data_IF_033526299050
#
_entry.id   IF_033526299050
#
_cell.length_a   1.000
_cell.length_b   1.000
_cell.length_c   1.000
_cell.angle_alpha   90.00
_cell.angle_beta   90.00
_cell.angle_gamma   90.00
#
_symmetry.space_group_name_H-M   'P 1'
#
loop_
_entity.id
_entity.type
_entity.pdbx_description
1 polymer ?
#
# COMPACT_ATOMS: atom_id res chain seq x y z
N UNK A 1 10.28 -19.73 4.33
CA UNK A 1 11.18 -18.82 4.29
C UNK A 1 10.91 -17.90 4.78
N UNK A 2 11.63 -16.73 5.36
CA UNK A 2 11.36 -15.59 6.07
C UNK A 2 11.37 -14.54 5.13
N UNK A 3 10.86 -13.86 5.04
CA UNK A 3 10.53 -12.21 4.11
C UNK A 3 12.12 -11.59 4.88
N UNK A 4 12.96 -11.60 3.29
CA UNK A 4 13.91 -11.11 3.18
C UNK A 4 13.98 -9.36 3.59
N UNK A 5 12.99 -8.24 3.24
CA UNK A 5 12.33 -7.40 3.91
C UNK A 5 13.18 -6.94 5.53
N UNK A 6 12.02 -8.05 5.96
CA UNK A 6 11.75 -8.03 7.52
C UNK A 6 12.74 -8.03 8.13
N UNK A 7 14.07 -9.04 7.84
CA UNK A 7 15.23 -9.66 7.98
C UNK A 7 16.08 -8.74 8.08
N UNK A 8 16.42 -7.49 6.82
CA UNK A 8 17.19 -6.22 6.64
C UNK A 8 16.73 -4.65 7.25
N UNK A 9 15.33 -4.35 7.42
CA UNK A 9 15.34 -3.41 7.31
C UNK A 9 14.39 -3.52 8.88
N UNK A 10 14.85 -3.10 9.72
CA UNK A 10 13.99 -2.66 11.15
C UNK A 10 13.20 -1.54 10.91
N UNK A 11 12.06 -1.48 11.31
CA UNK A 11 10.93 -0.60 11.51
C UNK A 11 11.81 0.97 12.68
N UNK A 12 11.51 1.88 11.93
CA UNK A 12 12.26 3.15 12.74
C UNK A 12 10.86 4.14 13.07
N UNK A 13 10.88 4.74 14.33
CA UNK A 13 10.11 4.66 14.97
C UNK A 13 10.03 6.51 14.33
N UNK A 14 10.85 7.03 14.28
CA UNK A 14 10.79 8.33 14.14
C UNK A 14 10.27 8.85 12.46
N UNK A 15 9.75 8.04 11.95
CA UNK A 15 9.14 7.48 10.28
C UNK A 15 7.61 6.63 10.76
N UNK A 16 7.14 6.61 12.21
CA UNK A 16 5.64 5.80 12.93
C UNK A 16 5.64 4.58 11.80
N UNK A 17 6.77 3.32 11.03
CA UNK A 17 7.25 2.44 10.49
C UNK A 17 6.42 1.52 11.32
N UNK A 18 5.11 0.45 10.49
CA UNK A 18 4.64 -0.44 10.89
C UNK A 18 4.64 -1.92 9.89
N UNK A 19 5.76 -2.61 9.61
CA UNK A 19 5.83 -3.39 8.82
C UNK A 19 4.69 -4.68 8.67
N UNK A 20 4.23 -4.83 7.54
CA UNK A 20 3.42 -6.18 7.70
C UNK A 20 3.63 -7.49 7.90
N UNK A 21 3.19 -8.31 8.30
CA UNK A 21 3.63 -9.59 8.70
C UNK A 21 3.83 -10.48 7.42
N UNK A 22 5.03 -11.35 7.62
CA UNK A 22 5.24 -12.19 6.33
C UNK A 22 4.23 -12.91 5.49
N UNK A 23 3.10 -13.14 6.21
CA UNK A 23 1.94 -14.24 5.30
C UNK A 23 1.18 -12.79 4.84
N UNK A 24 0.87 -11.66 5.52
CA UNK A 24 0.17 -10.43 5.04
C UNK A 24 0.79 -10.05 3.68
N UNK A 25 2.08 -10.04 3.69
CA UNK A 25 3.14 -9.42 2.43
C UNK A 25 3.12 -10.74 1.72
N UNK A 26 3.16 -11.46 1.85
CA UNK A 26 2.62 -12.73 0.80
C UNK A 26 1.53 -12.47 0.12
N UNK A 27 0.38 -12.52 0.63
CA UNK A 27 -0.83 -12.32 0.15
C UNK A 27 -0.87 -10.84 -0.67
N UNK A 28 0.03 -9.99 -0.34
CA UNK A 28 0.22 -8.81 -1.35
C UNK A 28 0.90 -8.46 -2.35
N UNK A 29 1.87 -9.53 -2.39
CA UNK A 29 2.83 -9.76 -3.73
C UNK A 29 2.10 -10.88 -4.21
N UNK A 30 1.46 -11.91 -4.10
CA UNK A 30 0.24 -12.67 -4.87
C UNK A 30 -0.49 -11.39 -5.63
N UNK A 31 -0.67 -10.42 -4.82
CA UNK A 31 -2.01 -9.96 -5.83
C UNK A 31 -1.70 -8.89 -6.39
N UNK A 32 -0.49 -8.59 -5.68
CA UNK A 32 0.44 -7.50 -7.19
C UNK A 32 0.61 -8.69 -8.34
N UNK A 33 0.99 -9.51 -8.27
CA UNK A 33 1.07 -10.85 -9.23
C UNK A 33 0.26 -10.95 -10.03
N UNK A 34 -1.38 -11.17 -10.10
CA UNK A 34 -2.60 -11.44 -10.64
C UNK A 34 -2.89 -9.76 -11.45
N UNK A 35 -2.48 -8.84 -10.83
CA UNK A 35 -2.67 -7.75 -10.86
C UNK A 35 -2.15 -7.48 -12.69
N UNK A 36 -0.84 -7.71 -12.16
CA UNK A 36 0.25 -7.70 -13.25
C UNK A 36 -0.28 -8.26 -14.37
N UNK A 37 -0.96 -9.75 -14.53
CA UNK A 37 -1.70 -10.80 -15.08
C UNK A 37 -2.72 -10.48 -15.79
N UNK A 38 -3.40 -9.49 -14.78
CA UNK A 38 -4.93 -8.50 -15.51
C UNK A 38 -4.95 -7.30 -16.60
N UNK A 39 -3.16 -6.96 -16.44
CA UNK A 39 -2.62 -6.12 -17.03
C UNK A 39 -2.48 -4.56 -16.55
N UNK A 40 -2.64 -4.44 -15.33
CA UNK A 40 -2.42 -3.39 -14.61
C UNK A 40 -0.78 -3.57 -13.97
N UNK A 41 0.12 -2.97 -14.31
CA UNK A 41 1.39 -3.72 -14.44
C UNK A 41 2.43 -3.11 -14.00
N UNK A 42 1.36 -1.33 -13.78
CA UNK A 42 2.43 -0.41 -13.30
C UNK A 42 1.76 0.06 -12.04
N UNK A 43 2.44 -0.49 -10.82
CA UNK A 43 1.94 0.20 -9.65
C UNK A 43 2.91 0.76 -8.69
N UNK A 44 2.01 1.85 -8.18
CA UNK A 44 2.69 2.68 -7.15
C UNK A 44 2.42 2.16 -5.49
N UNK A 45 3.67 2.30 -4.72
CA UNK A 45 3.69 1.74 -3.59
C UNK A 45 3.86 3.20 -2.56
N UNK A 46 2.81 3.54 -2.31
CA UNK A 46 2.46 4.62 -1.64
C UNK A 46 3.05 4.11 0.38
N UNK A 47 4.22 4.62 0.76
CA UNK A 47 4.52 4.50 1.84
C UNK A 47 4.70 2.67 2.24
N UNK A 48 4.93 1.71 1.00
CA UNK A 48 4.87 0.65 1.31
C UNK A 48 5.99 -0.26 0.88
N UNK A 49 7.18 0.04 1.24
CA UNK A 49 8.30 -0.31 1.30
C UNK A 49 8.38 -2.14 1.51
N UNK A 50 7.83 -2.13 2.68
CA UNK A 50 8.09 -3.91 2.53
C UNK A 50 7.27 -4.78 1.83
N UNK A 51 6.50 -4.00 1.12
CA UNK A 51 5.60 -4.73 -0.64
C UNK A 51 6.67 -4.62 -1.44
N UNK A 52 6.83 -3.32 -1.66
CA UNK A 52 7.93 -2.57 -2.82
C UNK A 52 9.06 -3.97 -3.15
N UNK A 53 9.74 -3.96 -1.76
CA UNK A 53 10.89 -5.06 -2.33
C UNK A 53 10.59 -6.48 -1.83
N UNK A 54 9.18 -6.43 -1.41
CA UNK A 54 9.01 -8.39 -1.21
C UNK A 54 8.38 -8.58 -2.75
N UNK A 55 8.15 -7.66 -3.91
CA UNK A 55 7.17 -8.03 -5.04
C UNK A 55 8.61 -8.90 -5.92
N UNK A 56 8.05 -9.67 -6.98
CA UNK A 56 8.59 -10.64 -7.81
C UNK A 56 9.50 -9.03 -8.72
N UNK A 57 10.27 -9.56 -8.71
CA UNK A 57 10.91 -8.55 -10.31
C UNK A 57 10.37 -8.63 -11.66
N UNK A 58 9.32 -9.57 -11.82
CA UNK A 58 8.34 -9.31 -13.06
C UNK A 58 7.85 -7.60 -12.40
N UNK A 59 6.94 -8.02 -11.46
CA UNK A 59 5.63 -6.91 -11.13
C UNK A 59 6.51 -5.67 -10.56
N UNK A 60 7.49 -5.42 -9.90
CA UNK A 60 8.33 -4.62 -9.80
C UNK A 60 9.02 -3.61 -10.30
N UNK A 61 9.44 -4.25 -12.12
CA UNK A 61 9.78 -3.57 -13.05
C UNK A 61 9.61 -2.06 -13.58
N UNK A 62 8.21 -2.13 -13.35
CA UNK A 62 7.63 -0.81 -14.29
C UNK A 62 7.06 -0.28 -12.59
N UNK A 63 7.42 -0.43 -11.91
CA UNK A 63 6.48 -0.08 -10.10
C UNK A 63 7.73 0.77 -9.52
N UNK A 64 7.31 2.07 -8.65
CA UNK A 64 7.73 2.85 -7.97
C UNK A 64 7.19 3.02 -6.83
N UNK A 65 8.36 2.98 -5.93
CA UNK A 65 8.23 3.20 -4.39
C UNK A 65 8.50 4.51 -4.46
N UNK A 66 6.90 5.12 -3.45
CA UNK A 66 7.19 6.33 -2.82
C UNK A 66 7.01 6.51 -1.30
N UNK A 67 8.28 6.99 -0.66
CA UNK A 67 8.55 7.01 0.30
C UNK A 67 9.27 8.12 1.05
N UNK A 68 9.44 8.65 2.50
CA UNK A 68 10.00 9.38 3.21
C UNK A 68 11.69 9.32 3.18
N UNK A 69 11.17 7.92 3.65
CA UNK A 69 12.70 7.28 3.81
C UNK A 69 13.83 7.06 3.00
N UNK A 70 14.75 7.89 2.84
CA UNK A 70 15.50 7.84 2.34
C UNK A 70 16.79 6.64 2.01
N UNK A 71 16.50 5.70 3.13
CA UNK A 71 17.45 4.27 3.48
C UNK A 71 17.20 3.79 2.22
N UNK A 72 16.34 3.92 1.20
CA UNK A 72 15.71 3.38 0.30
C UNK A 72 15.86 3.82 -1.44
N UNK A 73 16.73 5.10 -1.16
CA UNK A 73 16.85 5.80 -2.35
C UNK A 73 18.06 5.35 -3.47
N UNK A 74 18.67 4.31 -3.27
CA UNK A 74 19.63 4.15 -4.45
C UNK A 74 18.53 2.93 -5.33
N UNK A 75 17.08 2.47 -4.66
CA UNK A 75 16.71 1.76 -5.83
C UNK A 75 16.03 2.72 -7.16
N UNK A 76 16.20 2.38 -8.08
CA UNK A 76 16.02 2.76 -9.26
C UNK A 76 14.40 3.16 -9.64
N UNK A 77 13.70 2.30 -8.69
CA UNK A 77 11.92 2.99 -8.55
C UNK A 77 12.11 3.86 -7.67
N UNK A 78 12.62 4.55 -6.54
CA UNK A 78 12.38 5.33 -5.15
C UNK A 78 12.07 6.51 -5.65
N UNK A 79 11.27 7.06 -5.32
CA UNK A 79 10.89 8.30 -5.52
C UNK A 79 10.29 9.15 -3.95
N UNK A 80 11.12 9.95 -3.73
CA UNK A 80 11.14 10.86 -2.42
C UNK A 80 9.72 11.27 -2.69
N UNK A 81 9.21 10.96 -0.84
CA UNK A 81 7.16 11.75 -0.76
C UNK A 81 7.34 12.34 0.29
N UNK A 82 6.93 13.47 0.52
CA UNK A 82 6.88 13.57 1.68
C UNK A 82 5.11 13.84 1.98
N UNK A 83 3.74 12.86 2.51
CA UNK A 83 2.96 13.64 2.00
C UNK A 83 2.18 14.89 3.19
N UNK A 84 2.98 15.80 3.17
CA UNK A 84 2.96 17.06 3.49
C UNK A 84 2.49 18.01 2.11
N UNK A 85 3.40 17.71 1.14
CA UNK A 85 3.67 17.84 -0.03
C UNK A 85 3.19 17.13 -1.37
N UNK A 86 1.80 16.93 -1.23
CA UNK A 86 1.66 16.08 -2.44
C UNK A 86 1.35 16.71 -3.70
N UNK A 87 1.79 18.00 -4.15
CA UNK A 87 1.76 18.52 -5.17
C UNK A 87 3.53 18.50 -5.74
N UNK A 88 4.29 18.15 -4.53
CA UNK A 88 5.57 18.30 -5.18
C UNK A 88 6.16 16.58 -5.99
N UNK A 89 5.06 16.13 -6.38
CA UNK A 89 5.35 14.85 -7.15
C UNK A 89 5.95 15.71 -9.16
N UNK A 90 6.39 14.54 -9.60
CA UNK A 90 7.32 15.00 -10.45
C UNK A 90 5.44 15.07 -12.21
N UNK A 91 5.17 16.24 -12.71
CA UNK A 91 4.25 16.22 -13.50
C UNK A 91 4.38 14.80 -14.51
N UNK A 92 5.65 13.83 -14.79
CA UNK A 92 5.27 13.17 -15.67
C UNK A 92 4.86 12.04 -15.31
N UNK A 93 4.54 11.99 -14.25
CA UNK A 93 4.21 10.82 -13.55
C UNK A 93 2.33 10.73 -13.43
N UNK A 94 1.55 11.82 -13.60
CA UNK A 94 0.45 12.12 -13.79
C UNK A 94 -0.40 10.91 -14.49
N UNK A 95 -1.23 10.65 -14.05
CA UNK A 95 -2.42 9.40 -14.32
C UNK A 95 -1.15 8.10 -15.47
N UNK A 96 -0.48 7.78 -14.99
CA UNK A 96 0.79 6.53 -15.30
C UNK A 96 0.41 5.37 -14.86
N UNK A 97 -0.29 5.50 -13.57
CA UNK A 97 -0.16 3.89 -13.02
C UNK A 97 -1.58 3.26 -13.04
N UNK A 98 -1.18 2.39 -13.02
CA UNK A 98 -2.20 1.03 -13.33
C UNK A 98 -3.08 0.82 -11.92
N UNK A 99 -1.97 0.56 -10.62
CA UNK A 99 -2.70 0.44 -9.38
C UNK A 99 -1.80 1.22 -8.47
N UNK A 100 -2.30 1.52 -7.06
CA UNK A 100 -1.73 1.79 -6.48
C UNK A 100 -2.03 1.21 -4.93
N UNK A 101 -0.52 0.96 -3.83
CA UNK A 101 -1.11 0.32 -2.71
C UNK A 101 -0.44 1.17 -1.37
N UNK A 102 -1.10 1.58 -0.49
CA UNK A 102 -0.97 2.45 0.32
C UNK A 102 -1.36 2.57 1.46
N UNK A 103 -0.59 2.95 2.49
CA UNK A 103 -0.12 2.64 4.02
C UNK A 103 0.12 3.40 4.71
N UNK A 104 -0.64 4.63 4.99
CA UNK A 104 0.21 6.10 5.38
C UNK A 104 0.62 5.65 7.25
N UNK A 105 1.74 6.83 7.21
CA UNK A 105 1.89 6.49 8.76
C UNK A 105 1.44 7.24 9.85
N UNK A 106 0.19 7.78 9.38
CA UNK A 106 -0.89 8.11 9.86
C UNK A 106 -2.62 7.70 9.60
N UNK A 107 -3.29 7.89 10.26
CA UNK A 107 -4.59 7.72 9.80
C UNK A 107 -5.96 8.71 10.01
N UNK A 108 -5.35 9.90 10.64
CA UNK A 108 -6.80 10.72 10.58
C UNK A 108 -6.83 11.26 9.10
N UNK A 109 -8.34 12.23 9.03
CA UNK A 109 -8.26 12.88 7.81
C UNK A 109 -7.78 13.59 7.04
N UNK A 110 -6.96 14.39 7.61
CA UNK A 110 -5.85 15.31 7.25
C UNK A 110 -4.98 14.62 6.43
N UNK A 111 -4.42 13.38 7.10
CA UNK A 111 -3.67 12.63 6.27
C UNK A 111 -4.03 12.00 4.90
N UNK A 112 -4.93 11.32 5.02
CA UNK A 112 -5.74 10.75 4.25
C UNK A 112 -6.50 11.68 2.92
N UNK A 113 -6.44 12.69 3.40
CA UNK A 113 -6.71 14.09 2.34
C UNK A 113 -5.62 14.11 1.56
N UNK A 114 -4.36 14.16 2.34
CA UNK A 114 -3.13 14.63 1.34
C UNK A 114 -2.84 13.40 0.08
N UNK A 115 -2.87 12.16 1.16
CA UNK A 115 -2.85 10.85 0.03
C UNK A 115 -3.60 10.70 -0.96
N UNK A 116 -4.79 10.91 -0.64
CA UNK A 116 -6.12 11.15 -1.92
C UNK A 116 -5.92 11.57 -2.65
N UNK A 117 -5.13 12.54 -2.98
CA UNK A 117 -4.54 13.50 -3.49
C UNK A 117 -3.71 12.63 -4.50
N UNK A 118 -2.81 12.88 -4.06
CA UNK A 118 -1.35 11.77 -4.52
C UNK A 118 -2.11 10.60 -5.30
N UNK A 119 -2.72 10.01 -4.67
CA UNK A 119 -3.75 8.70 -5.18
C UNK A 119 -4.27 9.29 -6.18
N UNK A 120 -4.97 10.08 -6.88
CA UNK A 120 -5.74 10.75 -7.66
C UNK A 120 -4.19 11.27 -8.99
N UNK A 121 -3.76 12.22 -8.59
CA UNK A 121 -2.76 12.44 -9.61
C UNK A 121 -2.04 11.20 -9.85
N UNK A 122 -1.68 10.41 -9.55
CA UNK A 122 -0.92 9.34 -9.89
C UNK A 122 -1.64 7.94 -10.60
N UNK A 123 -2.94 8.07 -10.44
CA UNK A 123 -3.45 6.50 -10.91
C UNK A 123 -4.45 7.41 -12.26
N UNK A 124 -4.10 6.09 -13.53
CA UNK A 124 -5.08 6.33 -14.07
C UNK A 124 -6.51 6.05 -13.92
N UNK A 125 -7.59 6.47 -14.64
CA UNK A 125 -8.98 5.84 -14.72
C UNK A 125 -9.21 5.07 -15.17
N UNK A 126 -10.01 4.31 -14.14
CA UNK A 126 -10.25 2.40 -13.97
C UNK A 126 -9.09 1.92 -13.23
N UNK A 127 -7.94 2.89 -12.50
CA UNK A 127 -6.94 1.90 -12.16
C UNK A 127 -7.67 1.31 -10.56
N UNK A 128 -6.44 0.48 -10.09
CA UNK A 128 -7.11 -0.27 -8.91
C UNK A 128 -6.72 0.43 -7.99
N UNK A 129 -7.13 0.38 -6.53
CA UNK A 129 -6.95 0.75 -5.41
C UNK A 129 -6.56 -0.01 -3.94
N UNK A 130 -5.21 -0.39 -2.98
CA UNK A 130 -5.54 -1.12 -2.34
C UNK A 130 -5.13 -0.20 -1.08
N UNK A 131 -5.47 0.15 -0.01
CA UNK A 131 -5.45 0.99 1.44
C UNK A 131 -6.01 -0.38 2.60
N UNK A 132 -4.75 0.12 3.62
CA UNK A 132 -4.79 -0.33 4.66
C UNK A 132 -4.95 0.99 5.61
N UNK A 133 -6.47 0.76 6.61
CA UNK A 133 -6.66 1.56 7.52
C UNK A 133 -7.68 1.28 8.96
N UNK A 134 -7.98 1.75 9.86
CA UNK A 134 -8.57 1.19 10.97
C UNK A 134 -10.47 1.35 10.43
N UNK A 135 -11.13 0.01 10.92
CA UNK A 135 -12.71 -0.10 10.61
C UNK A 135 -13.68 1.49 10.41
N UNK A 136 -12.98 2.38 11.35
CA UNK A 136 -13.51 3.44 11.34
C UNK A 136 -13.77 4.82 10.88
N UNK A 137 -12.71 4.41 9.96
CA UNK A 137 -12.06 5.25 8.37
C UNK A 137 -13.09 4.88 7.52
N UNK A 138 -13.57 3.42 7.07
CA UNK A 138 -14.27 3.13 6.25
C UNK A 138 -15.74 4.13 5.84
N UNK A 139 -16.20 5.12 6.00
CA UNK A 139 -16.72 6.12 5.40
C UNK A 139 -16.14 7.30 5.06
N UNK A 140 -15.02 7.49 5.41
CA UNK A 140 -13.94 8.90 5.13
C UNK A 140 -13.85 7.96 3.48
N UNK A 141 -13.00 7.09 3.45
CA UNK A 141 -11.83 6.14 2.57
C UNK A 141 -13.02 6.18 1.51
N UNK A 142 -14.31 5.82 1.64
CA UNK A 142 -15.77 5.78 0.40
C UNK A 142 -15.86 7.30 0.44
N UNK A 143 -15.88 7.90 0.80
CA UNK A 143 -16.19 9.44 0.22
C UNK A 143 -14.61 9.74 -0.60
N UNK A 144 -13.62 9.80 0.23
CA UNK A 144 -12.24 10.35 -0.96
C UNK A 144 -11.85 9.53 -2.18
N UNK A 145 -12.39 7.78 -1.62
CA UNK A 145 -11.24 7.10 -2.87
C UNK A 145 -12.66 6.45 -3.46
N UNK A 146 -13.77 6.10 -2.91
CA UNK A 146 -14.66 5.57 -3.37
C UNK A 146 -14.28 3.50 -3.66
N UNK A 147 -14.00 3.34 -2.03
CA UNK A 147 -13.13 1.83 -1.80
C UNK A 147 -14.03 1.50 -1.10
N UNK A 148 -14.16 0.38 -0.36
CA UNK A 148 -14.85 -0.45 0.44
C UNK A 148 -13.84 -1.62 1.06
N UNK A 149 -14.56 -1.47 2.58
CA UNK A 149 -13.55 -2.91 3.02
C UNK A 149 -13.92 -4.13 2.46
N UNK A 150 -12.74 -4.71 2.85
CA UNK A 150 -12.60 -6.40 1.95
C UNK A 150 -12.43 -7.20 3.55
N UNK A 151 -12.75 -8.30 3.39
CA UNK A 151 -12.67 -9.51 4.30
C UNK A 151 -11.08 -9.42 4.83
N UNK A 152 -10.25 -9.69 3.94
CA UNK A 152 -8.73 -10.46 4.60
C UNK A 152 -8.47 -9.20 5.23
N UNK A 153 -8.26 -9.08 6.52
CA UNK A 153 -7.41 -8.36 7.47
C UNK A 153 -6.10 -8.13 7.10
N UNK A 154 -5.15 -7.36 7.38
CA UNK A 154 -3.60 -7.31 7.01
C UNK A 154 -2.73 -7.65 8.77
N UNK A 155 -2.14 -8.52 8.99
CA UNK A 155 -1.54 -8.37 10.24
C UNK A 155 -0.24 -7.64 10.46
N UNK A 156 -0.52 -6.54 11.19
CA UNK A 156 0.93 -5.64 11.41
C UNK A 156 1.30 -5.62 13.11
N UNK A 157 2.31 -6.85 13.09
CA UNK A 157 2.70 -7.46 14.45
C UNK A 157 2.54 -6.44 15.47
N UNK A 158 3.57 -5.17 15.12
CA UNK A 158 3.62 -4.07 16.46
C UNK A 158 3.10 -3.00 16.33
N UNK A 159 2.07 -3.28 15.12
CA UNK A 159 0.74 -1.94 15.81
C UNK A 159 -0.03 -2.68 16.86
N UNK A 160 -0.85 -1.51 17.30
CA UNK A 160 -1.60 -1.80 18.63
C UNK A 160 -3.17 -2.11 17.98
N UNK A 161 -3.15 -1.18 16.60
CA UNK A 161 -4.68 -1.04 15.71
C UNK A 161 -4.36 -2.34 14.91
N UNK A 162 -5.90 -2.62 15.15
CA UNK A 162 -6.24 -3.68 13.85
C UNK A 162 -6.59 -2.97 12.97
N UNK A 163 -6.35 -3.17 11.78
CA UNK A 163 -6.40 -2.51 10.25
C UNK A 163 -7.28 -3.84 9.57
N UNK A 164 -8.18 -3.08 8.51
CA UNK A 164 -8.81 -3.80 7.31
C UNK A 164 -7.89 -3.18 6.11
N UNK A 165 -7.94 -4.17 5.07
CA UNK A 165 -7.99 -3.43 3.81
C UNK A 165 -9.53 -3.10 2.90
N UNK A 166 -9.03 -1.98 1.94
CA UNK A 166 -10.05 -1.09 1.51
C UNK A 166 -9.49 -1.41 -0.21
N UNK A 167 -10.22 -1.39 -0.51
CA UNK A 167 -10.22 -1.72 -2.25
C UNK A 167 -11.71 -1.08 -3.19
N UNK A 168 -11.17 -0.85 -4.50
CA UNK A 168 -11.86 -0.24 -5.34
C UNK A 168 -12.29 -0.92 -6.15
N UNK A 169 -12.13 -2.47 -6.20
CA UNK A 169 -12.42 -3.87 -6.78
C UNK A 169 -12.48 -4.79 -6.59
N UNK A 170 -12.99 -5.96 -6.77
CA UNK A 170 -13.21 -7.59 -6.24
C UNK A 170 -11.91 -8.28 -6.71
N UNK A 171 -11.52 -9.07 -5.16
CA UNK A 171 -9.88 -10.09 -5.54
C UNK A 171 -10.52 -11.11 -4.53
N UNK A 172 -10.69 -12.28 -5.34
CA UNK A 172 -10.89 -13.32 -5.26
C UNK A 172 -10.12 -13.81 -3.48
N UNK A 173 -8.85 -13.56 -3.22
CA UNK A 173 -7.92 -13.29 -2.76
C UNK A 173 -8.23 -12.79 -0.79
N UNK A 174 -8.85 -11.13 -1.20
CA UNK A 174 -9.25 -10.60 -0.98
C UNK A 174 -10.77 -10.96 -0.06
N UNK A 175 -11.39 -11.86 -0.06
CA UNK A 175 -12.38 -12.71 0.08
C UNK A 175 -12.05 -13.59 0.86
N UNK A 176 -11.27 -13.87 1.08
CA UNK A 176 -10.48 -15.22 2.02
C UNK A 176 -10.05 -14.36 3.66
N UNK A 177 -10.54 -14.98 4.60
CA UNK A 177 -10.19 -14.99 5.82
C UNK A 177 -8.52 -14.73 6.00
N UNK A 178 -7.77 -13.77 6.88
CA UNK A 178 -6.19 -14.10 6.95
C UNK A 178 -6.11 -15.21 8.50
N UNK A 179 -5.84 -16.03 7.97
CA UNK A 179 -5.67 -16.95 9.37
C UNK A 179 -5.03 -16.23 10.57
N UNK A 180 -4.18 -15.34 10.50
CA UNK A 180 -2.96 -14.44 11.65
C UNK A 180 -4.43 -14.12 12.70
N UNK A 181 -5.35 -13.48 11.99
CA UNK A 181 -6.29 -12.69 12.90
C UNK A 181 -7.44 -13.29 13.34
N UNK A 182 -7.63 -13.40 14.96
CA UNK A 182 -8.72 -14.17 15.61
C UNK A 182 -9.77 -14.02 14.98
N UNK A 183 -10.78 -14.51 15.56
CA UNK A 183 -11.91 -14.72 15.03
C UNK A 183 -12.62 -13.74 15.66
N UNK A 184 -12.61 -13.39 16.91
CA UNK A 184 -13.32 -12.09 17.78
C UNK A 184 -12.62 -10.89 17.86
N UNK A 185 -12.31 -10.40 16.45
CA UNK A 185 -12.21 -9.08 15.99
C UNK A 185 -12.81 -8.59 15.02
#
# INVERSE_FOLDING_TARGET
>A
MENRFLLRYPEKEQFNQYWYSDRTLKALVDEADELFLQGFTRIACLSTPSLYFSMTEKSRENSYLFDIDRAFQRDKGFVYYDFNFPENLDPALEKTFDAVVVDPPFITRDVWEKYARAVKFLLKDGGRIVVSSIDENAQMLNELLNIEKQVFQPSIPHLVYQYSFFTNYNSPRFQEKNPEIPDDY
#
